data_IF_938703227057
#
_entry.id   IF_938703227057
#
_cell.length_a   1.000
_cell.length_b   1.000
_cell.length_c   1.000
_cell.angle_alpha   90.00
_cell.angle_beta   90.00
_cell.angle_gamma   90.00
#
_symmetry.space_group_name_H-M   'P 1'
#
loop_
_entity.id
_entity.type
_entity.pdbx_description
1 polymer ?
#
# COMPACT_ATOMS: atom_id res chain seq x y z
N UNK A 1 -19.87 23.14 -4.53
CA UNK A 1 -19.84 22.70 -3.16
C UNK A 1 -18.85 21.14 -3.33
N UNK A 2 -17.23 21.75 -3.48
CA UNK A 2 -16.30 20.80 -3.73
C UNK A 2 -16.77 19.76 -2.53
N UNK A 3 -16.81 18.83 -3.57
CA UNK A 3 -16.87 17.08 -3.20
C UNK A 3 -15.19 16.68 -2.51
N UNK A 4 -15.06 17.01 -1.04
CA UNK A 4 -13.57 16.77 -0.96
C UNK A 4 -13.55 15.35 -0.65
N UNK A 5 -12.99 14.59 -1.88
CA UNK A 5 -12.83 12.94 -1.96
C UNK A 5 -11.96 12.67 -0.61
N UNK A 6 -11.87 12.45 0.00
CA UNK A 6 -10.58 11.86 1.17
C UNK A 6 -9.58 11.39 0.66
N UNK A 7 -8.95 11.82 -0.12
CA UNK A 7 -7.64 10.41 -0.80
C UNK A 7 -6.89 9.85 0.34
N UNK A 8 -7.32 8.74 -0.30
CA UNK A 8 -6.23 7.74 0.98
C UNK A 8 -5.08 8.05 1.21
N UNK A 9 -4.16 8.26 2.38
CA UNK A 9 -3.02 8.80 1.93
C UNK A 9 -2.37 7.34 2.60
N UNK A 10 -1.15 7.14 2.14
CA UNK A 10 -0.20 6.11 2.69
C UNK A 10 -0.11 5.58 3.96
N UNK A 11 -0.23 6.59 5.19
CA UNK A 11 -0.25 6.20 6.51
C UNK A 11 -2.36 5.77 6.60
N UNK A 12 -3.11 6.27 6.26
CA UNK A 12 -4.37 5.52 6.23
C UNK A 12 -4.06 4.12 5.90
N UNK A 13 -3.81 3.97 4.69
CA UNK A 13 -3.75 2.73 4.38
C UNK A 13 -2.56 1.32 4.96
N UNK A 14 -1.50 1.92 5.87
CA UNK A 14 -0.71 1.05 6.51
C UNK A 14 -1.75 1.38 8.00
N UNK A 15 -2.49 2.21 8.30
CA UNK A 15 -3.18 1.87 9.77
C UNK A 15 -4.41 0.96 9.24
N UNK A 16 -4.64 1.10 8.32
CA UNK A 16 -6.34 -0.07 7.87
C UNK A 16 -5.38 -1.17 7.35
N UNK A 17 -4.34 -1.44 7.36
CA UNK A 17 -3.99 -2.78 6.87
C UNK A 17 -3.47 -3.20 8.01
N UNK A 18 -3.30 -2.57 9.57
CA UNK A 18 -2.55 -2.75 10.95
C UNK A 18 -1.10 -3.07 10.86
N UNK A 19 -0.13 -2.34 10.16
CA UNK A 19 1.12 -2.12 10.25
C UNK A 19 1.73 -0.93 10.46
N UNK A 20 2.69 -0.57 10.72
CA UNK A 20 3.69 0.65 11.07
C UNK A 20 3.50 1.35 9.68
N UNK A 21 3.81 3.22 9.70
CA UNK A 21 3.64 3.57 8.55
C UNK A 21 4.99 3.61 7.83
N UNK A 22 6.10 3.85 8.79
CA UNK A 22 7.61 3.76 8.03
C UNK A 22 7.69 2.05 8.12
N UNK A 23 6.85 0.93 8.51
CA UNK A 23 7.17 -0.08 7.75
C UNK A 23 7.06 0.19 6.01
N UNK A 24 5.28 0.07 6.19
CA UNK A 24 5.03 0.26 5.08
C UNK A 24 6.20 1.13 3.57
N UNK A 25 6.34 2.29 4.58
CA UNK A 25 7.33 3.02 3.59
C UNK A 25 8.99 2.02 3.11
N UNK A 26 9.15 1.62 4.01
CA UNK A 26 10.30 0.49 3.84
C UNK A 26 9.61 -0.46 2.40
N UNK A 27 8.55 -1.03 2.37
CA UNK A 27 7.48 -1.82 1.47
C UNK A 27 8.06 -1.43 0.43
N UNK A 28 7.14 -0.02 0.28
CA UNK A 28 6.77 0.91 -1.17
C UNK A 28 8.69 1.51 -1.69
N UNK A 29 9.53 1.57 -0.64
CA UNK A 29 10.88 1.73 -1.18
C UNK A 29 12.12 0.91 -1.77
N UNK A 30 11.16 -0.39 -1.29
CA UNK A 30 12.09 -1.85 -1.70
C UNK A 30 13.15 -2.29 -0.77
N UNK A 31 13.13 -1.36 0.34
CA UNK A 31 13.95 -1.98 1.67
C UNK A 31 14.13 -2.46 2.26
N UNK A 32 12.60 -3.32 2.49
CA UNK A 32 12.21 -4.33 3.02
C UNK A 32 11.17 -4.98 2.31
N UNK A 33 11.36 -6.53 2.35
CA UNK A 33 10.41 -6.91 1.47
C UNK A 33 8.74 -7.66 2.57
N UNK A 34 7.84 -7.64 1.47
CA UNK A 34 6.74 -7.77 1.99
C UNK A 34 6.44 -9.10 2.75
N UNK A 35 6.13 -8.91 3.79
CA UNK A 35 5.56 -10.78 4.58
C UNK A 35 3.99 -10.73 3.99
N UNK A 36 4.29 -12.39 3.67
CA UNK A 36 2.61 -13.03 2.96
C UNK A 36 1.76 -12.63 3.93
N UNK A 37 1.75 -12.51 4.89
CA UNK A 37 0.59 -12.01 5.77
C UNK A 37 0.20 -10.69 5.70
N UNK A 38 1.27 -9.78 5.45
CA UNK A 38 1.05 -8.32 5.41
C UNK A 38 0.22 -8.18 4.18
N UNK A 39 0.96 -8.83 3.34
CA UNK A 39 0.37 -9.06 1.74
C UNK A 39 -0.82 -9.03 1.52
N UNK A 40 -2.14 -10.11 2.51
CA UNK A 40 -2.98 -10.41 2.46
C UNK A 40 -4.02 -9.09 3.10
N UNK A 41 -3.04 -8.41 4.05
CA UNK A 41 -4.05 -7.66 4.69
C UNK A 41 -4.04 -6.72 3.75
N UNK A 42 -3.03 -5.98 3.21
CA UNK A 42 -2.73 -5.27 1.81
C UNK A 42 -3.61 -5.33 0.75
N UNK A 43 -3.71 -6.51 0.04
CA UNK A 43 -4.52 -6.58 -0.96
C UNK A 43 -6.17 -6.57 -0.95
N UNK A 44 -6.40 -6.68 0.69
CA UNK A 44 -7.96 -6.19 0.96
C UNK A 44 -8.41 -4.65 1.42
N UNK A 45 -6.97 -3.94 1.48
CA UNK A 45 -7.22 -2.33 2.35
C UNK A 45 -7.04 -1.92 0.61
N UNK A 46 -5.98 -1.96 -0.16
CA UNK A 46 -5.67 -1.74 -1.56
C UNK A 46 -6.21 -2.15 -2.62
N UNK A 47 -6.98 -3.05 -2.84
CA UNK A 47 -7.57 -3.82 -3.71
C UNK A 47 -5.75 -4.62 -4.86
N UNK A 48 -4.56 -3.98 -4.26
CA UNK A 48 -3.79 -4.34 -5.20
C UNK A 48 -3.31 -5.91 -4.87
N UNK A 49 -3.25 -6.70 -5.55
CA UNK A 49 -2.76 -8.00 -5.48
C UNK A 49 -1.65 -8.50 -4.50
N UNK A 50 -1.72 -9.59 -3.97
CA UNK A 50 -1.09 -10.25 -2.81
C UNK A 50 0.55 -10.44 -3.74
N UNK A 51 0.19 -10.35 -4.81
CA UNK A 51 1.81 -11.29 -5.50
C UNK A 51 2.17 -9.97 -6.12
N UNK A 52 1.96 -8.74 -6.37
CA UNK A 52 2.43 -7.64 -6.71
C UNK A 52 3.23 -7.07 -4.74
N UNK A 53 2.54 -7.81 -3.90
CA UNK A 53 3.61 -7.29 -3.06
C UNK A 53 4.89 -8.11 -2.86
N UNK A 54 4.41 -8.99 -2.86
CA UNK A 54 5.45 -9.99 -2.32
C UNK A 54 6.65 -10.45 -3.55
N UNK A 55 6.27 -9.97 -4.63
CA UNK A 55 7.27 -10.38 -5.93
C UNK A 55 7.58 -9.02 -6.83
N UNK A 56 6.82 -8.24 -6.51
CA UNK A 56 7.14 -6.87 -7.39
C UNK A 56 8.25 -6.34 -6.73
N UNK A 57 8.77 -5.60 -7.89
CA UNK A 57 9.69 -4.46 -7.07
C UNK A 57 9.39 -3.13 -6.94
N UNK A 58 10.16 -2.21 -6.48
CA UNK A 58 9.31 -0.98 -5.79
C UNK A 58 8.87 -0.12 -6.33
N UNK A 59 9.38 -0.55 -7.61
CA UNK A 59 8.20 0.73 -8.77
C UNK A 59 7.42 0.21 -9.05
N UNK A 60 6.94 -1.06 -9.32
CA UNK A 60 5.52 -1.61 -9.73
C UNK A 60 4.94 -1.47 -8.21
N UNK A 61 5.73 -1.71 -7.19
CA UNK A 61 4.61 -1.37 -5.99
C UNK A 61 4.24 0.07 -5.57
N UNK A 62 5.24 1.07 -5.76
CA UNK A 62 5.10 2.14 -5.92
C UNK A 62 3.94 3.08 -6.68
N UNK A 63 3.68 2.70 -8.19
CA UNK A 63 3.20 3.00 -8.94
C UNK A 63 1.60 2.28 -8.54
N UNK A 64 1.42 1.35 -8.22
CA UNK A 64 0.37 0.42 -7.94
C UNK A 64 -0.40 1.38 -6.55
N UNK A 65 0.22 1.48 -5.26
CA UNK A 65 0.09 2.41 -4.58
C UNK A 65 -0.80 3.93 -4.84
N UNK A 66 -0.11 4.06 -5.66
CA UNK A 66 -0.18 5.77 -6.26
C UNK A 66 -1.43 5.83 -6.49
N UNK A 67 -1.91 4.78 -7.64
CA UNK A 67 -3.16 4.78 -8.15
C UNK A 67 -4.06 4.44 -7.09
N UNK A 68 -3.78 3.57 -6.23
CA UNK A 68 -4.48 3.63 -4.90
C UNK A 68 -5.04 4.51 -4.20
N UNK A 69 -3.93 5.36 -4.26
CA UNK A 69 -4.41 6.36 -3.44
C UNK A 69 -5.17 7.68 -4.00
N UNK A 70 -4.97 7.83 -5.21
CA UNK A 70 -5.97 8.52 -6.14
C UNK A 70 -7.58 8.00 -6.64
N UNK A 71 -7.73 7.27 -6.33
CA UNK A 71 -8.90 6.34 -5.96
C UNK A 71 -9.94 6.93 -4.92
#
# INVERSE_FOLDING_TARGET
MSANKKKTTQKEIAKMANIGPDFFSHIIRGRRRCPRDVAVRLEKVTGIDRTTWVWGNSLEIRLAVEEACRK
#
